data_IF_129488623695
#
_entry.id   IF_129488623695
#
_cell.length_a   1.000
_cell.length_b   1.000
_cell.length_c   1.000
_cell.angle_alpha   90.00
_cell.angle_beta   90.00
_cell.angle_gamma   90.00
#
_symmetry.space_group_name_H-M   'P 1'
#
loop_
_entity.id
_entity.type
_entity.pdbx_description
1 polymer ?
#
# COMPACT_ATOMS: atom_id res chain seq x y z
N UNK A 1 -18.07 -6.55 -2.30
CA UNK A 1 -16.47 -6.52 -2.16
C UNK A 1 -16.20 -5.80 -1.12
N UNK A 2 -15.51 -5.95 -0.07
CA UNK A 2 -14.88 -5.21 1.37
C UNK A 2 -13.94 -4.30 0.67
N UNK A 3 -14.62 -3.35 0.90
CA UNK A 3 -13.92 -1.82 0.74
C UNK A 3 -12.28 -1.77 1.50
N UNK A 4 -11.18 -2.92 1.37
CA UNK A 4 -10.03 -2.88 1.63
C UNK A 4 -8.89 -1.71 2.19
N UNK A 5 -9.31 -0.94 1.34
CA UNK A 5 -8.61 0.09 1.94
C UNK A 5 -9.49 1.01 3.28
N UNK A 6 -10.47 1.15 3.04
CA UNK A 6 -10.75 1.58 4.30
C UNK A 6 -10.83 0.74 5.39
N UNK A 7 -11.25 -0.28 5.29
CA UNK A 7 -11.45 -1.18 6.59
C UNK A 7 -10.10 -1.63 6.81
N UNK A 8 -9.12 -2.03 6.32
CA UNK A 8 -8.01 -2.91 6.89
C UNK A 8 -6.66 -1.42 7.02
N UNK A 9 -7.11 -0.69 6.20
CA UNK A 9 -5.53 0.16 6.49
C UNK A 9 -5.88 1.74 6.48
N UNK A 10 -5.09 1.73 7.41
CA UNK A 10 -5.02 3.78 7.46
C UNK A 10 -4.13 4.21 7.36
N UNK A 11 -4.14 5.83 7.32
CA UNK A 11 -3.26 6.70 7.28
C UNK A 11 -1.81 6.21 8.75
N UNK A 12 -0.80 5.78 7.95
CA UNK A 12 0.34 5.66 9.08
C UNK A 12 0.72 4.30 9.14
N UNK A 13 -0.10 3.64 8.41
CA UNK A 13 0.38 2.06 8.76
C UNK A 13 1.49 1.63 7.53
N UNK A 14 2.23 0.38 8.49
CA UNK A 14 3.26 0.19 6.99
C UNK A 14 2.69 -1.34 7.14
N UNK A 15 3.25 -1.21 5.68
CA UNK A 15 2.62 -2.55 5.05
C UNK A 15 3.65 -3.06 4.26
N UNK A 16 3.47 -4.26 4.18
CA UNK A 16 5.57 -5.50 3.79
C UNK A 16 4.96 -6.15 2.74
N UNK A 17 6.02 -5.47 1.13
CA UNK A 17 5.38 -6.56 0.07
C UNK A 17 5.90 -7.84 0.19
N UNK A 18 4.60 -8.56 -0.04
CA UNK A 18 4.90 -10.00 0.03
C UNK A 18 5.18 -10.54 -1.77
N UNK A 19 5.30 -10.21 -2.44
CA UNK A 19 6.03 -10.43 -3.52
C UNK A 19 7.47 -9.58 -4.07
N UNK A 20 7.80 -10.13 -5.23
CA UNK A 20 9.04 -9.29 -5.96
C UNK A 20 8.09 -8.59 -6.88
N UNK A 21 9.19 -7.39 -6.52
CA UNK A 21 8.87 -6.64 -8.42
C UNK A 21 10.15 -6.15 -8.91
N UNK A 22 10.01 -5.29 -10.06
CA UNK A 22 11.36 -4.98 -10.41
C UNK A 22 12.20 -3.82 -10.40
N UNK A 23 11.70 -3.22 -9.42
CA UNK A 23 12.52 -2.30 -8.44
C UNK A 23 13.13 -2.44 -7.14
N UNK A 24 11.76 -3.54 -6.12
CA UNK A 24 11.87 -3.52 -5.13
C UNK A 24 11.74 -5.14 -4.67
N UNK A 25 12.87 -5.89 -3.62
CA UNK A 25 12.53 -6.78 -3.58
C UNK A 25 11.00 -7.17 -2.51
N UNK A 26 10.82 -8.68 -2.02
CA UNK A 26 9.99 -9.29 -1.05
C UNK A 26 10.37 -8.40 0.36
N UNK A 27 9.42 -7.95 0.88
CA UNK A 27 9.55 -7.75 2.02
C UNK A 27 10.20 -5.98 2.58
N UNK A 28 9.62 -5.43 1.09
CA UNK A 28 10.23 -4.01 1.26
C UNK A 28 9.12 -3.20 2.14
N UNK A 29 9.21 -2.27 2.75
CA UNK A 29 7.95 -1.76 3.84
C UNK A 29 7.25 -0.11 3.09
N UNK A 30 6.35 0.10 3.20
CA UNK A 30 5.97 0.98 2.74
C UNK A 30 4.88 1.77 3.91
N UNK A 31 4.99 2.97 3.81
CA UNK A 31 3.93 3.48 4.64
C UNK A 31 2.91 4.44 4.08
N UNK A 32 1.29 3.46 3.88
CA UNK A 32 0.27 3.98 3.55
C UNK A 32 0.23 6.26 4.02
N UNK A 33 0.31 6.75 3.10
CA UNK A 33 0.05 8.31 3.01
C UNK A 33 -1.19 8.39 3.33
N UNK A 34 -1.99 7.73 2.07
CA UNK A 34 -3.42 8.41 2.20
C UNK A 34 -4.50 7.29 1.25
N UNK A 35 -5.61 7.72 1.07
CA UNK A 35 -6.36 7.57 -0.38
C UNK A 35 -6.71 8.26 -0.45
N UNK A 36 -7.09 7.86 -2.29
CA UNK A 36 -7.67 8.89 -3.17
C UNK A 36 -8.46 7.98 -4.09
N UNK A 37 -8.73 8.62 -5.47
CA UNK A 37 -9.33 8.10 -6.72
C UNK A 37 -8.60 8.65 -7.80
N UNK A 38 -8.27 7.99 -8.53
CA UNK A 38 -7.41 7.76 -9.64
C UNK A 38 -8.64 8.64 -10.76
N UNK A 39 -8.07 9.44 -11.09
CA UNK A 39 -8.96 10.64 -11.82
C UNK A 39 -9.22 9.46 -13.49
N UNK A 40 -8.69 8.78 -13.89
CA UNK A 40 -8.66 8.86 -15.20
C UNK A 40 -9.64 7.23 -15.40
N UNK A 41 -9.55 6.12 -14.07
CA UNK A 41 -10.30 5.13 -14.07
C UNK A 41 -11.61 5.58 -12.80
N UNK A 42 -11.36 6.17 -12.28
CA UNK A 42 -11.86 6.57 -11.28
C UNK A 42 -12.20 5.31 -10.46
N UNK A 43 -10.95 4.84 -10.08
CA UNK A 43 -10.72 3.36 -9.07
C UNK A 43 -10.10 4.53 -7.79
N UNK A 44 -10.41 4.29 -6.40
CA UNK A 44 -9.67 3.49 -5.23
C UNK A 44 -8.46 3.35 -5.33
N UNK A 45 -7.37 4.02 -4.87
CA UNK A 45 -6.02 3.97 -4.37
C UNK A 45 -5.95 4.42 -3.18
N UNK A 46 -4.64 3.40 -2.55
CA UNK A 46 -4.26 4.18 -1.89
C UNK A 46 -2.54 4.16 -1.99
N UNK A 47 -2.27 5.55 -1.84
CA UNK A 47 -0.89 6.50 -1.88
C UNK A 47 -0.34 5.90 -1.00
N UNK A 48 1.28 5.56 -1.27
CA UNK A 48 2.30 4.80 -0.15
C UNK A 48 3.48 5.49 -0.54
N UNK A 49 4.78 5.07 0.77
CA UNK A 49 5.77 4.74 0.18
C UNK A 49 6.82 4.73 0.70
N UNK A 50 7.40 3.90 -0.19
CA UNK A 50 8.21 3.13 0.39
C UNK A 50 9.54 3.44 1.40
N UNK A 51 9.79 3.00 2.36
CA UNK A 51 10.35 3.03 3.54
C UNK A 51 12.23 3.40 3.21
N UNK A 52 12.21 2.20 1.95
CA UNK A 52 13.69 2.48 1.80
C UNK A 52 14.54 2.81 0.41
N UNK A 53 13.89 3.54 -0.50
CA UNK A 53 14.23 4.33 -1.56
C UNK A 53 13.25 5.71 -1.60
N UNK A 54 12.53 5.47 -0.77
CA UNK A 54 11.35 6.73 -1.03
C UNK A 54 10.23 7.40 -1.96
N UNK A 55 10.14 6.26 -2.93
CA UNK A 55 9.14 6.16 -3.71
C UNK A 55 7.89 6.31 -3.35
N UNK A 56 6.84 6.75 -4.08
CA UNK A 56 5.79 7.18 -3.81
C UNK A 56 4.89 6.41 -5.01
N UNK A 57 3.99 5.70 -4.43
CA UNK A 57 3.35 4.86 -5.48
C UNK A 57 1.48 5.47 -5.28
N UNK A 58 0.71 4.94 -5.81
CA UNK A 58 -0.70 4.61 -5.91
C UNK A 58 -1.00 3.30 -6.00
N UNK A 59 -1.69 2.41 -5.52
CA UNK A 59 -1.92 0.95 -5.63
C UNK A 59 -3.49 1.25 -5.69
N UNK A 60 -3.73 -0.07 -6.36
CA UNK A 60 -5.34 -0.01 -6.72
C UNK A 60 -5.79 -1.28 -5.51
N UNK A 61 -7.01 -1.30 -5.27
CA UNK A 61 -7.60 -2.46 -4.13
C UNK A 61 -6.97 -3.19 -4.23
N UNK A 62 -7.11 -4.14 -5.69
CA UNK A 62 -6.27 -5.31 -5.94
C UNK A 62 -5.19 -5.42 -5.97
N UNK A 63 -4.23 -4.87 -6.27
CA UNK A 63 -3.08 -4.67 -6.10
C UNK A 63 -2.26 -4.75 -4.20
N UNK A 64 -3.33 -4.28 -3.26
CA UNK A 64 -2.76 -4.58 -1.95
C UNK A 64 -3.06 -6.15 -1.57
N UNK A 65 -3.34 -7.34 -2.37
CA UNK A 65 -3.01 -8.16 -2.06
C UNK A 65 -1.61 -8.83 -2.12
N UNK A 66 -0.80 -7.87 -2.63
CA UNK A 66 0.50 -7.80 -2.65
C UNK A 66 1.15 -7.10 -1.35
N UNK A 67 0.73 -6.71 -0.46
CA UNK A 67 0.89 -6.55 0.69
C UNK A 67 0.25 -6.92 1.51
N UNK A 68 0.77 -6.89 2.81
CA UNK A 68 0.31 -7.27 4.06
C UNK A 68 0.49 -6.48 5.29
N UNK A 69 -0.12 -6.16 6.26
CA UNK A 69 -0.53 -5.43 6.96
C UNK A 69 0.56 -5.83 8.19
N UNK A 70 1.71 -4.66 8.61
CA UNK A 70 2.88 -4.97 9.72
C UNK A 70 2.04 -4.51 10.83
N UNK A 71 2.01 -5.29 12.20
CA UNK A 71 1.33 -5.02 13.09
C UNK A 71 2.78 -4.63 13.99
N UNK A 72 2.30 -3.52 15.06
CA UNK A 72 3.48 -3.27 15.61
C UNK A 72 3.08 -3.67 17.12
N UNK A 73 3.98 -4.65 17.61
CA UNK A 73 3.78 -5.15 19.13
C UNK A 73 4.32 -4.24 19.90
N UNK A 74 3.78 -3.64 20.95
CA UNK A 74 4.81 -2.30 21.57
C UNK A 74 4.63 -3.26 23.03
#
# INVERSE_FOLDING_TARGET
MKDRLKRELSVGDIVEQVVDDDELPKGSKWEILGFGIEPSSMKQVAVMKDQTKGYIMSAYQFELNYFRKVEVVI
#
